data_IF_844513316351
#
_entry.id   IF_844513316351
#
_cell.length_a   1.000
_cell.length_b   1.000
_cell.length_c   1.000
_cell.angle_alpha   90.00
_cell.angle_beta   90.00
_cell.angle_gamma   90.00
#
_symmetry.space_group_name_H-M   'P 1'
#
loop_
_entity.id
_entity.type
_entity.pdbx_description
1 polymer ?
#
# COMPACT_ATOMS: atom_id res chain seq x y z
N UNK A 1 16.78 2.08 -17.43
CA UNK A 1 15.54 2.13 -16.63
C UNK A 1 16.53 3.89 -15.79
N UNK A 2 15.56 5.02 -15.55
CA UNK A 2 16.28 6.12 -14.59
C UNK A 2 16.44 5.79 -13.35
N UNK A 3 17.44 6.38 -12.32
CA UNK A 3 17.68 6.22 -11.00
C UNK A 3 16.23 6.33 -10.26
N UNK A 4 15.13 7.63 -11.12
CA UNK A 4 13.75 7.60 -10.44
C UNK A 4 13.29 6.28 -10.57
N UNK A 5 13.04 5.83 -11.76
CA UNK A 5 12.11 4.84 -12.06
C UNK A 5 12.47 3.64 -10.99
N UNK A 6 13.80 3.44 -10.77
CA UNK A 6 14.25 1.87 -9.85
C UNK A 6 13.98 2.29 -8.34
N UNK A 7 14.04 3.54 -7.68
CA UNK A 7 13.58 3.86 -6.83
C UNK A 7 12.23 3.80 -6.79
N UNK A 8 11.08 4.06 -7.71
CA UNK A 8 9.65 3.66 -7.88
C UNK A 8 9.54 2.11 -7.74
N UNK A 9 10.37 1.51 -8.10
CA UNK A 9 10.10 0.23 -7.82
C UNK A 9 10.48 -0.80 -7.18
N UNK A 10 11.11 -0.06 -6.25
CA UNK A 10 11.68 -0.59 -4.82
C UNK A 10 10.25 0.18 -4.11
N UNK A 11 10.14 0.67 -3.96
CA UNK A 11 8.35 1.64 -3.32
C UNK A 11 7.46 0.85 -3.75
N UNK A 12 7.26 0.11 -5.34
CA UNK A 12 6.03 -0.42 -5.81
C UNK A 12 6.44 -1.51 -5.05
N UNK A 13 7.60 -2.26 -4.63
CA UNK A 13 7.60 -3.93 -4.70
C UNK A 13 7.37 -3.85 -2.94
N UNK A 14 7.52 -2.60 -2.17
CA UNK A 14 7.50 -2.65 -1.17
C UNK A 14 5.79 -2.58 -1.24
N UNK A 15 5.14 -1.93 -1.80
CA UNK A 15 3.23 -1.10 -1.62
C UNK A 15 2.88 -3.09 -2.08
N UNK A 16 3.26 -3.79 -2.71
CA UNK A 16 3.03 -4.82 -3.92
C UNK A 16 2.92 -6.20 -2.22
N UNK A 17 3.87 -6.03 -1.43
CA UNK A 17 3.75 -6.67 0.03
C UNK A 17 2.98 -5.99 0.48
N UNK A 18 2.84 -4.75 0.91
CA UNK A 18 1.89 -4.71 2.34
C UNK A 18 0.61 -4.80 1.73
N UNK A 19 0.27 -4.44 0.46
CA UNK A 19 -1.24 -5.08 0.01
C UNK A 19 -1.30 -6.13 0.12
N UNK A 20 -0.63 -6.99 -0.37
CA UNK A 20 -0.70 -8.43 -0.44
C UNK A 20 -1.14 -9.03 1.52
N UNK A 21 -0.53 -8.57 2.05
CA UNK A 21 -0.50 -8.75 3.85
C UNK A 21 -2.10 -8.31 4.36
N UNK A 22 -2.47 -7.27 4.22
CA UNK A 22 -3.36 -6.36 4.45
C UNK A 22 -4.91 -7.59 3.55
N UNK A 23 -4.55 -7.57 2.24
CA UNK A 23 -5.78 -9.06 1.66
C UNK A 23 -5.85 -10.10 2.74
N UNK A 24 -5.07 -10.71 2.79
CA UNK A 24 -4.52 -11.95 3.40
C UNK A 24 -5.18 -11.68 4.71
N UNK A 25 -5.04 -11.09 5.90
CA UNK A 25 -5.59 -11.23 6.45
C UNK A 25 -7.31 -11.09 6.37
N UNK A 26 -7.87 -9.56 5.46
CA UNK A 26 -9.10 -9.81 4.94
C UNK A 26 -9.90 -11.13 4.83
N UNK A 27 -9.07 -11.74 3.79
CA UNK A 27 -9.48 -12.96 3.24
C UNK A 27 -9.35 -14.21 4.65
N UNK A 28 -8.54 -14.19 5.29
CA UNK A 28 -8.29 -14.88 6.92
C UNK A 28 -9.58 -14.47 7.62
N UNK A 29 -9.89 -12.89 7.45
CA UNK A 29 -10.98 -12.84 8.62
C UNK A 29 -12.42 -13.23 7.81
N UNK A 30 -12.64 -13.70 6.91
CA UNK A 30 -13.71 -14.02 5.95
C UNK A 30 -13.89 -15.46 5.79
N UNK A 31 -13.10 -16.60 6.75
CA UNK A 31 -13.17 -17.61 6.96
C UNK A 31 -14.19 -18.07 8.10
N UNK A 32 -15.24 -19.38 8.10
CA UNK A 32 -15.86 -19.07 8.71
C UNK A 32 -15.85 -20.20 9.75
N UNK A 33 -14.78 -20.47 9.68
CA UNK A 33 -13.57 -21.23 10.92
C UNK A 33 -12.74 -20.39 12.00
N UNK A 34 -13.01 -19.22 12.27
CA UNK A 34 -12.22 -18.51 13.57
C UNK A 34 -13.47 -18.63 14.40
N UNK A 35 -12.57 -19.18 15.70
CA UNK A 35 -13.30 -18.49 16.87
C UNK A 35 -13.72 -16.82 17.46
N UNK A 36 -14.10 -16.15 18.08
CA UNK A 36 -14.37 -15.20 18.50
C UNK A 36 -13.18 -14.32 18.74
N UNK A 37 -12.04 -14.97 19.62
CA UNK A 37 -10.55 -14.44 20.04
C UNK A 37 -9.92 -14.50 18.78
N UNK A 38 -9.68 -15.47 17.86
CA UNK A 38 -8.96 -15.19 16.63
C UNK A 38 -9.59 -14.20 15.88
N UNK A 39 -11.24 -13.71 16.24
CA UNK A 39 -11.38 -13.00 14.84
C UNK A 39 -10.75 -11.43 15.32
N UNK A 40 -10.96 -11.27 16.85
CA UNK A 40 -10.47 -9.91 17.41
C UNK A 40 -9.09 -10.04 17.54
N UNK A 41 -8.31 -11.01 17.38
CA UNK A 41 -6.76 -10.81 16.96
C UNK A 41 -6.78 -10.39 15.35
N UNK A 42 -7.41 -11.49 14.72
CA UNK A 42 -6.83 -11.28 13.41
C UNK A 42 -7.49 -9.81 13.09
N UNK A 43 -8.45 -8.82 13.56
CA UNK A 43 -9.09 -7.33 12.87
C UNK A 43 -8.07 -6.39 13.84
N UNK A 44 -7.24 -6.83 15.22
CA UNK A 44 -6.12 -5.81 15.43
C UNK A 44 -5.30 -6.05 14.68
N UNK A 45 -4.69 -6.99 13.97
CA UNK A 45 -3.33 -7.50 12.75
C UNK A 45 -4.08 -6.56 11.83
N UNK A 46 -5.24 -6.98 10.97
CA UNK A 46 -5.32 -5.99 9.74
C UNK A 46 -5.42 -4.56 10.51
N UNK A 47 -5.95 -4.17 11.33
CA UNK A 47 -6.15 -2.83 11.56
C UNK A 47 -4.42 -2.06 11.57
N UNK A 48 -3.56 -2.87 12.13
CA UNK A 48 -1.81 -2.91 11.83
C UNK A 48 -1.52 -2.96 10.64
N UNK A 49 -1.65 -3.81 9.93
CA UNK A 49 -1.11 -3.99 8.45
C UNK A 49 -2.05 -2.63 7.29
N UNK A 50 -3.34 -2.39 7.91
CA UNK A 50 -3.96 -1.26 7.11
C UNK A 50 -3.08 0.26 7.43
N UNK A 51 -3.24 0.62 8.53
CA UNK A 51 -2.03 1.80 9.07
C UNK A 51 -1.01 1.39 8.52
N UNK A 52 -0.02 0.52 7.99
CA UNK A 52 1.01 1.03 7.79
C UNK A 52 0.95 1.04 6.04
N UNK A 53 0.22 0.14 5.64
CA UNK A 53 0.08 0.09 3.91
C UNK A 53 -0.06 1.56 3.82
N UNK A 54 -1.40 2.35 4.54
CA UNK A 54 -1.84 3.99 4.16
C UNK A 54 -0.52 4.65 4.54
N UNK A 55 0.28 4.28 5.47
CA UNK A 55 1.47 5.08 6.01
C UNK A 55 2.22 5.42 4.45
N UNK A 56 2.63 3.78 4.12
CA UNK A 56 3.68 3.89 2.63
C UNK A 56 3.08 4.91 1.55
N UNK A 57 1.67 4.63 0.91
CA UNK A 57 1.02 5.35 0.25
C UNK A 57 1.53 6.90 0.45
N UNK A 58 1.08 7.15 1.30
CA UNK A 58 1.11 8.51 1.59
C UNK A 58 2.53 9.22 1.40
N UNK A 59 3.32 7.71 2.45
CA UNK A 59 4.99 8.70 1.79
C UNK A 59 5.50 8.50 0.69
N UNK A 60 4.78 7.61 -0.45
CA UNK A 60 5.14 7.64 -1.53
C UNK A 60 4.51 9.10 -2.56
N UNK A 61 2.84 9.39 -1.88
CA UNK A 61 2.34 10.36 -2.74
C UNK A 61 3.16 11.81 -2.07
N UNK A 62 3.67 11.67 -0.96
CA UNK A 62 4.46 13.25 -0.30
C UNK A 62 5.69 12.92 -1.22
N UNK A 63 6.49 12.05 -1.78
CA UNK A 63 7.73 12.36 -2.78
C UNK A 63 6.80 12.98 -4.13
N UNK A 64 5.93 12.35 -4.68
CA UNK A 64 5.34 13.48 -5.88
C UNK A 64 5.44 14.97 -5.60
N UNK A 65 4.47 15.29 -4.43
CA UNK A 65 4.37 16.33 -3.92
C UNK A 65 5.59 17.16 -3.85
N UNK A 66 6.65 16.50 -3.03
CA UNK A 66 7.94 17.13 -2.95
C UNK A 66 8.90 16.88 -4.43
N UNK A 67 7.92 16.93 -5.43
CA UNK A 67 8.59 16.65 -7.01
C UNK A 67 10.30 15.76 -7.10
N UNK A 68 10.31 14.93 -6.11
CA UNK A 68 11.51 13.60 -6.41
C UNK A 68 11.42 12.63 -7.37
N UNK A 69 10.15 12.44 -7.89
CA UNK A 69 9.33 12.03 -9.37
C UNK A 69 8.00 12.49 -9.62
N UNK A 70 7.61 12.59 -10.81
CA UNK A 70 6.49 13.06 -11.20
C UNK A 70 5.40 12.20 -11.31
N UNK A 71 4.17 12.08 -11.18
CA UNK A 71 2.55 10.91 -11.01
C UNK A 71 3.00 10.20 -12.31
N UNK A 72 3.74 10.92 -13.21
CA UNK A 72 3.21 9.89 -14.85
C UNK A 72 5.17 8.96 -14.68
N UNK A 73 5.74 9.39 -13.77
CA UNK A 73 6.86 8.13 -13.51
C UNK A 73 6.87 6.98 -12.65
N UNK A 74 5.31 7.39 -11.84
CA UNK A 74 5.23 6.32 -11.17
C UNK A 74 3.84 5.30 -11.97
N UNK A 75 3.29 5.97 -12.82
CA UNK A 75 2.18 5.63 -13.62
C UNK A 75 2.72 4.82 -14.61
N UNK A 76 3.52 4.76 -15.41
CA UNK A 76 4.85 3.97 -16.08
C UNK A 76 5.66 2.79 -15.25
N UNK A 77 5.24 2.99 -13.86
CA UNK A 77 5.87 1.56 -13.35
C UNK A 77 4.65 1.13 -12.58
N UNK A 78 3.86 1.23 -12.36
CA UNK A 78 2.38 1.00 -11.36
C UNK A 78 0.75 1.81 -11.62
N UNK A 79 0.27 1.32 -12.61
CA UNK A 79 -0.97 2.30 -12.94
C UNK A 79 -1.83 1.89 -11.21
N UNK A 80 -2.09 1.14 -10.96
CA UNK A 80 -2.49 1.00 -9.67
C UNK A 80 -1.74 1.46 -8.87
N UNK A 81 -0.65 1.53 -8.02
CA UNK A 81 0.39 2.52 -7.16
C UNK A 81 -0.31 3.78 -7.44
N UNK A 82 0.09 4.01 -8.67
CA UNK A 82 -0.38 5.85 -9.22
C UNK A 82 -1.33 6.35 -9.05
N UNK A 83 -2.92 5.59 -8.75
CA UNK A 83 -4.13 5.92 -8.57
C UNK A 83 -4.28 5.86 -7.10
N UNK A 84 -3.82 4.92 -6.39
CA UNK A 84 -3.46 5.05 -5.06
C UNK A 84 -3.17 6.61 -4.45
N UNK A 85 -2.21 6.96 -4.49
CA UNK A 85 -1.49 8.00 -4.12
C UNK A 85 -2.24 9.39 -4.61
N UNK A 86 -2.79 9.16 -6.27
CA UNK A 86 -3.63 9.97 -6.39
C UNK A 86 -4.62 10.74 -5.64
N UNK A 87 -5.46 9.54 -5.08
CA UNK A 87 -6.67 9.63 -4.08
C UNK A 87 -6.06 10.66 -2.65
N UNK A 88 -4.61 10.22 -2.30
CA UNK A 88 -4.42 10.68 -1.05
C UNK A 88 -3.38 11.89 -1.28
N UNK A 89 -3.57 12.28 -2.39
CA UNK A 89 -3.39 14.16 -2.82
C UNK A 89 -4.24 14.54 -3.32
N UNK A 90 -5.19 14.09 -3.37
CA UNK A 90 -6.75 15.20 -3.36
C UNK A 90 -7.72 14.91 -2.36
N UNK A 91 -7.24 14.28 -1.17
CA UNK A 91 -8.08 14.25 0.13
C UNK A 91 -7.04 15.46 0.73
#
# INVERSE_FOLDING_TARGET
MSQKQEIIKQLEAIWLKLKGDKENFENLLDSNDLSDQEKEDLKSSLEGATMVYNAHVKNVAMNVKNNFYSWSDVDEVNKELSVEIEKVLQE
#
